data_IF_684308185649
#
_entry.id   IF_684308185649
#
_cell.length_a   1.000
_cell.length_b   1.000
_cell.length_c   1.000
_cell.angle_alpha   90.00
_cell.angle_beta   90.00
_cell.angle_gamma   90.00
#
_symmetry.space_group_name_H-M   'P 1'
#
loop_
_entity.id
_entity.type
_entity.pdbx_description
1 polymer ?
#
# COMPACT_ATOMS: atom_id res chain seq x y z
N UNK A 1 6.28 -2.71 14.47
CA UNK A 1 4.40 -3.18 13.82
C UNK A 1 5.51 -3.56 11.94
N UNK A 2 5.29 -4.65 11.64
CA UNK A 2 6.00 -4.88 10.40
C UNK A 2 4.56 -4.00 9.28
N UNK A 3 5.00 -3.46 8.16
CA UNK A 3 4.08 -3.04 7.25
C UNK A 3 4.14 -3.52 6.13
N UNK A 4 4.13 -3.56 5.19
CA UNK A 4 4.23 -4.03 3.55
C UNK A 4 3.74 -3.22 2.61
N UNK A 5 4.98 -3.20 1.45
CA UNK A 5 4.46 -2.62 0.40
C UNK A 5 4.78 -3.46 -0.75
N UNK A 6 3.41 -3.42 -1.79
CA UNK A 6 4.03 -3.85 -3.57
C UNK A 6 4.22 -3.00 -4.32
N UNK A 7 5.01 -2.40 -4.88
CA UNK A 7 5.00 -1.71 -6.27
C UNK A 7 6.18 -2.13 -7.04
N UNK A 8 6.66 -1.26 -7.87
CA UNK A 8 7.82 -1.45 -8.97
C UNK A 8 8.82 -1.41 -8.50
N UNK A 9 9.92 -2.27 -8.92
CA UNK A 9 11.24 -1.36 -8.53
C UNK A 9 11.68 -0.28 -8.40
N UNK A 10 11.73 0.64 -9.50
CA UNK A 10 12.01 1.85 -9.28
C UNK A 10 11.63 2.80 -8.29
N UNK A 11 10.22 2.33 -7.62
CA UNK A 11 9.44 3.07 -6.88
C UNK A 11 9.50 2.61 -5.23
N UNK A 12 10.07 1.79 -4.74
CA UNK A 12 10.84 1.06 -3.54
C UNK A 12 10.89 1.79 -2.58
N UNK A 13 11.40 3.43 -2.81
CA UNK A 13 11.71 4.23 -2.19
C UNK A 13 10.54 4.97 -0.62
N UNK A 14 10.71 4.93 0.33
CA UNK A 14 9.74 5.55 1.67
C UNK A 14 9.88 7.12 1.28
N UNK A 15 9.73 7.62 0.24
CA UNK A 15 10.07 9.25 -0.11
C UNK A 15 8.85 9.90 -0.78
N UNK A 16 7.74 9.41 -0.61
CA UNK A 16 6.11 9.96 -0.73
C UNK A 16 6.10 10.17 -2.03
N UNK A 17 6.72 10.55 -3.49
CA UNK A 17 7.01 11.39 -4.75
C UNK A 17 5.78 10.86 -5.33
N UNK A 18 5.29 9.30 -5.15
CA UNK A 18 4.15 8.98 -6.13
C UNK A 18 2.85 9.93 -5.64
N UNK A 19 2.66 10.30 -4.15
CA UNK A 19 2.06 10.81 -3.82
C UNK A 19 1.65 12.29 -4.09
N UNK A 20 3.27 13.00 -4.06
CA UNK A 20 3.92 14.07 -4.16
C UNK A 20 2.91 15.02 -5.35
N UNK A 21 3.15 14.18 -6.65
CA UNK A 21 3.12 13.94 -8.34
C UNK A 21 1.53 13.97 -8.50
N UNK A 22 1.25 12.60 -7.67
CA UNK A 22 0.07 12.03 -8.50
C UNK A 22 -1.36 12.24 -7.86
N UNK A 23 -0.86 11.97 -6.46
CA UNK A 23 -1.68 11.99 -5.38
C UNK A 23 -2.48 10.60 -4.94
N UNK A 24 -3.15 10.11 -4.69
CA UNK A 24 -3.11 8.32 -4.30
C UNK A 24 -5.34 8.90 -3.70
N UNK A 25 -6.04 7.60 -3.80
CA UNK A 25 -7.32 7.89 -3.21
C UNK A 25 -7.30 8.39 -2.15
N UNK A 26 -6.75 8.21 -1.15
CA UNK A 26 -6.57 9.33 -0.05
C UNK A 26 -5.93 10.57 0.61
N UNK A 27 -4.90 10.89 -0.88
CA UNK A 27 -3.52 11.93 -0.30
C UNK A 27 -4.21 12.31 -1.38
N UNK A 28 -4.21 14.26 -1.48
CA UNK A 28 -4.51 15.12 -2.47
C UNK A 28 -2.62 14.95 -3.16
N UNK A 29 -2.73 15.15 -4.18
CA UNK A 29 -1.83 15.83 -4.72
C UNK A 29 -0.46 17.09 -4.21
N UNK A 30 0.40 17.32 -4.41
CA UNK A 30 1.56 17.88 -3.20
C UNK A 30 1.72 17.48 -2.10
N UNK A 31 1.18 16.16 -1.61
CA UNK A 31 1.52 16.20 0.08
C UNK A 31 1.80 14.73 -0.36
N UNK A 32 3.58 14.50 0.16
CA UNK A 32 4.32 13.65 0.01
C UNK A 32 4.05 12.67 1.49
N UNK A 33 3.37 11.38 0.90
CA UNK A 33 2.87 10.65 1.98
C UNK A 33 3.16 8.56 1.12
N UNK A 34 3.59 7.96 2.21
CA UNK A 34 3.60 6.35 1.46
C UNK A 34 2.83 5.58 2.42
N UNK A 35 1.64 4.98 0.97
CA UNK A 35 0.93 4.21 1.87
C UNK A 35 1.48 2.68 1.83
N UNK A 36 1.07 1.74 3.09
CA UNK A 36 1.72 0.85 3.28
C UNK A 36 0.71 0.25 4.18
N UNK A 37 0.83 -1.33 3.77
CA UNK A 37 -0.40 -2.07 4.30
C UNK A 37 0.03 -3.01 5.36
N UNK A 38 -1.10 -3.28 6.74
CA UNK A 38 -0.65 -3.59 7.75
C UNK A 38 -0.62 -5.34 7.78
N UNK A 39 -1.05 -5.86 6.67
CA UNK A 39 -0.52 -7.65 6.37
C UNK A 39 0.08 -7.44 4.56
N UNK A 40 0.93 -8.66 4.30
CA UNK A 40 1.15 -8.52 2.73
C UNK A 40 0.24 -9.01 1.48
N UNK A 41 -0.82 -9.86 2.22
CA UNK A 41 -2.09 -10.08 1.30
C UNK A 41 -2.72 -8.67 0.84
N UNK A 42 -3.08 -7.82 2.05
CA UNK A 42 -3.75 -6.27 1.68
C UNK A 42 -2.84 -5.64 0.32
N UNK A 43 -1.46 -5.89 0.72
CA UNK A 43 -0.34 -5.14 -0.35
C UNK A 43 -0.64 -5.64 -1.59
N UNK A 44 -0.68 -6.98 -1.72
CA UNK A 44 -1.31 -7.75 -3.05
C UNK A 44 -2.28 -7.10 -3.49
N UNK A 45 -4.04 -7.48 -2.58
CA UNK A 45 -5.08 -6.75 -3.14
C UNK A 45 -5.13 -5.05 -3.85
N UNK A 46 -4.29 -4.20 -3.09
CA UNK A 46 -4.28 -3.05 -3.33
C UNK A 46 -3.70 -2.78 -4.68
N UNK A 47 -2.20 -3.85 -5.04
CA UNK A 47 -1.46 -3.46 -6.14
C UNK A 47 -2.41 -4.09 -7.55
N UNK A 48 -3.11 -5.42 -7.51
CA UNK A 48 -3.69 -5.75 -8.32
C UNK A 48 -5.01 -5.00 -9.17
N UNK A 49 -5.48 -3.82 -7.97
CA UNK A 49 -6.03 -2.72 -8.58
C UNK A 49 -5.78 -1.38 -9.96
N UNK A 50 -4.04 -1.15 -9.34
CA UNK A 50 -3.75 -0.80 -10.12
C UNK A 50 -3.06 -1.23 -11.90
N UNK A 51 -3.30 -3.00 -11.94
CA UNK A 51 -2.63 -3.75 -12.94
C UNK A 51 -3.51 -2.59 -14.06
N UNK A 52 -2.73 -2.87 -15.43
CA UNK A 52 -3.18 -2.94 -16.26
C UNK A 52 -4.60 -3.83 -16.84
N UNK A 53 -5.83 -3.67 -17.69
CA UNK A 53 -6.31 -4.72 -17.75
C UNK A 53 -6.12 -5.53 -18.38
N UNK A 54 -4.97 -5.53 -19.67
CA UNK A 54 -4.65 -6.58 -20.17
C UNK A 54 -3.90 -7.11 -19.54
N UNK A 55 -3.34 -8.42 -19.16
CA UNK A 55 -2.24 -9.05 -18.48
C UNK A 55 -0.79 -8.91 -19.16
N UNK A 56 -0.95 -8.59 -20.57
CA UNK A 56 0.23 -9.03 -21.58
C UNK A 56 1.39 -6.78 -20.87
N UNK A 57 0.40 -6.32 -20.97
CA UNK A 57 0.55 -4.81 -20.36
C UNK A 57 1.77 -4.81 -19.12
N UNK A 58 1.13 -5.95 -17.88
CA UNK A 58 1.76 -5.73 -16.29
C UNK A 58 3.68 -5.80 -16.66
N UNK A 59 3.49 -4.94 -15.82
CA UNK A 59 5.38 -5.12 -15.44
C UNK A 59 6.08 -6.10 -14.79
N UNK A 60 6.76 -6.38 -15.36
CA UNK A 60 7.45 -7.54 -14.71
C UNK A 60 8.40 -7.18 -13.88
N UNK A 61 8.38 -6.20 -12.86
CA UNK A 61 9.32 -5.88 -11.61
C UNK A 61 9.08 -5.41 -10.71
N UNK A 62 7.88 -5.97 -10.49
CA UNK A 62 7.29 -6.00 -9.18
C UNK A 62 8.40 -6.44 -8.06
N UNK A 63 8.15 -6.07 -6.86
CA UNK A 63 8.57 -6.17 -5.42
C UNK A 63 7.46 -6.01 -4.45
N UNK A 64 7.75 -7.08 -3.90
CA UNK A 64 7.03 -7.12 -2.02
C UNK A 64 7.88 -6.77 -1.08
N UNK A 65 7.82 -5.63 -0.56
CA UNK A 65 8.64 -5.22 0.24
C UNK A 65 8.06 -5.07 1.79
N UNK A 66 9.00 -4.74 2.48
CA UNK A 66 8.35 -4.76 4.04
C UNK A 66 9.56 -4.01 4.89
N UNK A 67 9.02 -3.15 5.79
CA UNK A 67 9.81 -2.49 7.19
C UNK A 67 9.42 -2.65 8.55
N UNK A 68 10.22 -2.58 9.33
CA UNK A 68 9.56 -2.49 10.76
C UNK A 68 9.42 -0.99 11.11
N UNK A 69 8.70 -0.75 11.93
CA UNK A 69 8.24 0.32 12.74
C UNK A 69 7.79 0.47 13.96
N UNK A 70 8.60 1.18 14.89
CA UNK A 70 8.32 1.33 16.49
C UNK A 70 7.05 2.08 16.71
N UNK A 71 6.58 3.40 15.82
CA UNK A 71 5.59 3.90 16.17
C UNK A 71 4.02 3.32 15.80
N UNK A 72 2.86 3.81 16.64
CA UNK A 72 1.45 2.88 16.79
C UNK A 72 0.96 4.00 15.45
N UNK A 73 0.26 3.95 14.90
CA UNK A 73 -0.33 4.54 13.81
C UNK A 73 -1.67 5.26 14.91
N UNK A 74 -1.95 6.66 14.11
CA UNK A 74 -3.16 7.13 14.85
C UNK A 74 -4.27 6.83 13.87
N UNK A 75 -5.73 6.45 14.39
CA UNK A 75 -6.63 6.33 13.87
C UNK A 75 -7.16 7.56 12.99
N UNK A 76 -7.62 7.83 11.69
CA UNK A 76 -7.92 9.13 11.43
C UNK A 76 -9.91 8.61 11.38
N UNK A 77 -10.50 10.06 11.17
CA UNK A 77 -11.44 9.97 11.01
C UNK A 77 -12.45 9.09 9.68
N UNK A 78 -13.28 8.12 9.39
CA UNK A 78 -13.53 7.16 8.18
C UNK A 78 -15.11 6.93 8.61
N UNK A 79 -15.92 7.79 7.76
CA UNK A 79 -16.98 7.72 8.00
C UNK A 79 -17.90 6.72 6.46
N UNK A 80 -16.84 5.59 5.96
CA UNK A 80 -16.98 5.37 4.60
C UNK A 80 -16.68 5.93 3.91
N UNK A 81 -17.18 7.12 3.58
CA UNK A 81 -16.64 8.01 2.35
C UNK A 81 -15.34 8.31 1.70
N UNK A 82 -14.57 7.98 1.00
CA UNK A 82 -13.27 8.84 0.40
C UNK A 82 -12.75 10.42 0.54
N UNK A 83 -14.26 10.56 0.86
CA UNK A 83 -13.48 12.59 0.66
C UNK A 83 -13.47 12.93 2.41
N UNK A 84 -14.22 12.43 3.63
CA UNK A 84 -13.95 12.13 5.20
C UNK A 84 -12.31 12.20 5.22
N UNK A 85 -12.26 11.10 4.51
CA UNK A 85 -10.94 10.25 4.59
C UNK A 85 -9.40 10.99 4.02
N UNK A 86 -9.76 11.89 2.81
CA UNK A 86 -8.94 11.99 2.14
C UNK A 86 -9.03 13.88 3.16
N UNK A 87 -9.60 14.31 3.38
CA UNK A 87 -9.77 15.56 4.26
C UNK A 87 -9.10 15.05 5.73
N UNK A 88 -9.36 14.09 6.29
CA UNK A 88 -8.72 13.74 7.33
C UNK A 88 -7.30 13.60 7.46
N UNK A 89 -6.63 12.55 6.17
CA UNK A 89 -5.57 12.40 6.06
C UNK A 89 -4.86 13.93 5.54
N UNK A 90 -5.47 14.70 5.06
CA UNK A 90 -4.93 16.07 4.48
C UNK A 90 -4.49 16.62 5.69
N UNK A 91 -5.75 17.15 6.66
CA UNK A 91 -5.82 17.84 8.32
C UNK A 91 -4.69 17.06 8.98
N UNK A 92 -4.13 15.19 9.18
CA UNK A 92 -2.92 15.13 10.12
C UNK A 92 -2.03 15.37 9.30
N UNK A 93 -1.72 15.24 7.83
CA UNK A 93 -0.15 15.40 7.04
C UNK A 93 0.35 16.96 7.83
N UNK A 94 -0.88 18.10 7.63
CA UNK A 94 -0.29 19.47 8.10
C UNK A 94 -0.31 19.39 9.73
N UNK A 95 -1.18 18.81 10.14
CA UNK A 95 -0.38 19.17 11.54
C UNK A 95 0.64 18.45 12.38
N UNK A 96 1.32 17.24 11.41
CA UNK A 96 2.52 16.66 11.55
C UNK A 96 2.57 16.17 13.08
N UNK A 97 1.80 15.55 13.44
CA UNK A 97 1.89 15.48 14.59
C UNK A 97 2.02 13.81 15.42
N UNK A 98 1.86 12.84 14.19
CA UNK A 98 2.35 11.72 13.99
C UNK A 98 3.14 10.73 12.57
N UNK A 99 3.69 9.84 13.29
CA UNK A 99 4.65 9.99 12.02
C UNK A 99 3.43 8.46 10.98
N UNK A 100 2.58 7.71 11.20
CA UNK A 100 1.80 6.84 10.99
C UNK A 100 0.10 7.37 11.45
N UNK A 101 -0.38 7.37 10.61
CA UNK A 101 -1.73 6.67 10.48
C UNK A 101 -2.31 6.04 10.20
N UNK A 102 -3.86 5.60 10.29
CA UNK A 102 -4.66 4.66 9.82
C UNK A 102 -5.51 4.57 9.28
N UNK A 103 -5.90 3.95 7.98
CA UNK A 103 -7.80 3.94 7.76
C UNK A 103 -7.58 2.58 7.22
N UNK A 104 -9.26 2.16 7.75
CA UNK A 104 -9.44 0.10 7.41
C UNK A 104 -9.26 0.40 5.43
N UNK A 105 -9.16 -0.63 5.11
CA UNK A 105 -9.21 -0.94 3.65
C UNK A 105 -10.57 -0.77 3.12
N UNK A 106 -10.34 -0.45 1.66
CA UNK A 106 -11.98 -0.86 1.57
C UNK A 106 -12.19 -2.45 0.93
N UNK A 107 -11.13 -3.22 0.70
CA UNK A 107 -11.17 -4.41 -0.28
C UNK A 107 -11.00 -5.23 1.12
N UNK A 108 -10.80 -5.17 2.28
CA UNK A 108 -10.02 -6.08 3.08
C UNK A 108 -10.21 -5.16 4.64
N UNK A 109 -11.57 -4.91 4.99
CA UNK A 109 -12.06 -3.96 5.96
C UNK A 109 -11.22 -4.42 7.92
N UNK A 110 -10.75 -5.86 7.60
CA UNK A 110 -10.37 -6.48 8.63
C UNK A 110 -8.19 -5.98 8.92
N UNK A 111 -8.23 -5.49 7.94
CA UNK A 111 -6.57 -4.60 7.63
C UNK A 111 -7.04 -3.48 7.52
N UNK A 112 -5.64 -3.00 7.57
CA UNK A 112 -5.50 -1.39 7.31
C UNK A 112 -4.07 -1.06 6.37
N UNK A 113 -5.20 0.69 5.93
CA UNK A 113 -4.05 0.85 4.97
C UNK A 113 -2.99 2.02 5.91
N UNK A 114 -2.08 1.90 5.99
CA UNK A 114 -0.91 2.52 7.03
C UNK A 114 -0.66 3.61 6.00
N UNK A 115 -0.37 4.70 6.77
CA UNK A 115 0.02 6.12 6.09
C UNK A 115 0.93 6.53 6.79
N UNK A 116 2.74 6.65 5.58
CA UNK A 116 3.66 7.04 6.39
C UNK A 116 3.77 8.57 6.11
N UNK A 117 4.19 9.60 7.02
CA UNK A 117 4.17 10.73 7.00
C UNK A 117 5.47 11.27 6.39
N UNK A 118 6.19 11.26 5.61
CA UNK A 118 7.40 11.37 5.15
C UNK A 118 7.75 12.84 5.63
N UNK A 119 7.07 13.41 6.25
CA UNK A 119 7.91 15.11 6.27
C UNK A 119 7.53 15.16 8.39
N UNK A 120 7.24 14.04 8.87
CA UNK A 120 7.52 14.37 10.24
C UNK A 120 8.85 13.97 10.94
N UNK A 121 9.33 14.54 11.69
CA UNK A 121 10.74 14.44 12.21
C UNK A 121 11.34 13.01 12.17
N UNK A 122 10.71 12.11 12.56
CA UNK A 122 11.11 10.54 13.19
C UNK A 122 10.92 9.82 11.51
N UNK A 123 10.61 10.52 10.71
CA UNK A 123 10.63 9.65 9.38
C UNK A 123 12.25 8.67 8.64
N UNK A 124 12.55 9.67 8.79
CA UNK A 124 14.00 9.21 8.95
C UNK A 124 14.96 7.62 9.85
N UNK A 125 14.09 7.52 10.58
CA UNK A 125 14.19 6.48 11.67
C UNK A 125 13.62 5.06 10.73
N UNK A 126 12.88 5.67 9.85
CA UNK A 126 11.98 4.13 9.05
C UNK A 126 13.09 3.83 8.77
N UNK A 127 13.08 2.55 8.52
CA UNK A 127 14.32 1.91 7.60
C UNK A 127 13.73 1.52 6.13
N UNK A 128 14.90 1.81 5.09
CA UNK A 128 14.18 1.01 4.13
C UNK A 128 13.46 0.01 3.96
N UNK A 129 12.69 -0.23 2.91
CA UNK A 129 12.07 -1.73 2.33
C UNK A 129 13.37 -2.57 2.10
N UNK A 130 12.68 -4.02 3.13
CA UNK A 130 13.62 -5.06 2.90
C UNK A 130 12.74 -5.56 1.32
N UNK A 131 13.23 -6.41 0.29
CA UNK A 131 12.36 -6.61 -0.90
C UNK A 131 12.88 -7.38 -1.27
N UNK A 132 11.53 -8.17 -1.77
CA UNK A 132 11.85 -9.54 -2.93
C UNK A 132 10.71 -9.18 -4.40
N UNK A 133 11.50 -10.06 -4.88
CA UNK A 133 10.54 -9.94 -6.28
C UNK A 133 9.50 -10.53 -6.44
N UNK A 134 8.04 -9.97 -6.89
CA UNK A 134 7.15 -10.54 -6.89
C UNK A 134 6.50 -10.50 -8.31
N UNK A 135 5.57 -11.41 -8.45
CA UNK A 135 5.09 -12.52 -9.83
C UNK A 135 3.97 -12.38 -9.36
N UNK A 136 2.82 -11.47 -10.17
CA UNK A 136 1.52 -11.65 -10.51
C UNK A 136 1.08 -12.87 -10.98
N UNK A 137 1.62 -13.10 -12.11
CA UNK A 137 1.50 -14.51 -12.73
C UNK A 137 0.90 -15.64 -11.72
N UNK A 138 1.54 -15.07 -10.44
CA UNK A 138 1.33 -16.49 -9.94
C UNK A 138 0.50 -16.44 -9.12
N UNK A 139 -0.23 -15.53 -8.92
CA UNK A 139 -1.41 -15.75 -8.16
C UNK A 139 -2.52 -15.94 -8.73
N UNK A 140 -2.62 -15.80 -10.20
CA UNK A 140 -3.52 -16.44 -11.64
C UNK A 140 -3.01 -17.84 -11.49
N UNK A 141 -4.36 -18.65 -11.79
CA UNK A 141 -4.31 -20.11 -12.40
C UNK A 141 -4.77 -20.50 -13.44
N UNK A 142 -3.98 -20.83 -14.51
CA UNK A 142 -3.92 -21.01 -15.85
C UNK A 142 -3.46 -22.68 -16.12
N UNK A 143 -4.15 -23.60 -16.08
CA UNK A 143 -5.70 -24.01 -16.20
C UNK A 143 -6.31 -23.88 -14.69
N UNK A 144 -6.90 -23.72 -14.67
CA UNK A 144 -8.05 -23.14 -13.33
C UNK A 144 -7.76 -24.34 -12.38
N UNK A 145 -7.20 -24.34 -11.07
CA UNK A 145 -6.66 -25.16 -10.53
C UNK A 145 -7.88 -26.56 -9.97
N UNK A 146 -8.59 -26.19 -9.71
CA UNK A 146 -9.94 -27.12 -10.37
C UNK A 146 -10.32 -28.03 -10.43
N UNK A 147 -9.61 -27.71 -12.15
CA UNK A 147 -9.44 -28.68 -13.42
C UNK A 147 -8.34 -29.67 -13.16
N UNK A 148 -6.87 -29.10 -12.28
CA UNK A 148 -5.92 -30.05 -11.95
C UNK A 148 -6.11 -30.89 -10.97
N UNK A 149 -7.26 -30.71 -9.93
CA UNK A 149 -7.40 -31.80 -9.22
C UNK A 149 -8.58 -32.60 -9.74
N UNK A 150 -9.27 -32.16 -10.64
CA UNK A 150 -11.04 -33.28 -11.03
C UNK A 150 -10.40 -34.06 -12.29
N UNK A 151 -8.98 -34.27 -12.54
CA UNK A 151 -8.64 -34.96 -13.31
C UNK A 151 -8.05 -36.09 -13.01
N UNK A 152 -8.13 -36.19 -11.74
CA UNK A 152 -7.50 -37.18 -10.87
C UNK A 152 -8.73 -38.21 -10.38
N UNK A 153 -10.01 -38.02 -10.65
CA UNK A 153 -11.28 -38.97 -10.32
C UNK A 153 -11.48 -39.97 -11.13
#
# INVERSE_FOLDING_TARGET
MRLWRLTRAPFAALDGQGALHHGGRYSPVGKPVVPLASEPGLAVLIALRYLPAERREWPDDHVLGWTEVAAEPVSLADDGSDATVRDAVEAWLDAGQSLLARVASRVLPEADVVLLNVRHPQAHLVPALTIRPFDFAACLHVPPMLDTFRSKA
#
